data_IF_602946310232
#
_entry.id   IF_602946310232
#
_cell.length_a   1.000
_cell.length_b   1.000
_cell.length_c   1.000
_cell.angle_alpha   90.00
_cell.angle_beta   90.00
_cell.angle_gamma   90.00
#
_symmetry.space_group_name_H-M   'P 1'
#
loop_
_entity.id
_entity.type
_entity.pdbx_description
1 polymer ?
#
# COMPACT_ATOMS: atom_id res chain seq x y z
N UNK A 1 -18.81 22.50 -43.00
CA UNK A 1 -19.20 21.97 -41.59
C UNK A 1 -18.79 20.75 -41.26
N UNK A 2 -17.48 20.98 -40.52
CA UNK A 2 -16.85 19.62 -39.87
C UNK A 2 -17.31 19.67 -38.33
N UNK A 3 -18.33 19.17 -38.06
CA UNK A 3 -18.75 18.21 -36.47
C UNK A 3 -17.34 17.67 -35.91
N UNK A 4 -16.58 18.38 -35.05
CA UNK A 4 -15.48 17.83 -34.42
C UNK A 4 -16.40 17.51 -32.82
N UNK A 5 -16.22 15.91 -33.22
CA UNK A 5 -17.22 15.44 -32.07
C UNK A 5 -16.00 15.42 -30.93
N UNK A 6 -16.04 16.47 -30.06
CA UNK A 6 -15.48 15.93 -28.76
C UNK A 6 -15.90 14.95 -28.12
N UNK A 7 -15.17 13.70 -27.69
CA UNK A 7 -15.48 12.99 -27.23
C UNK A 7 -14.95 13.21 -25.71
N UNK A 8 -15.90 13.73 -24.83
CA UNK A 8 -15.92 13.79 -23.42
C UNK A 8 -15.34 12.30 -22.48
N UNK A 9 -13.77 12.92 -22.50
CA UNK A 9 -13.10 11.88 -21.62
C UNK A 9 -13.47 12.15 -20.51
N UNK A 10 -13.63 11.36 -19.66
CA UNK A 10 -14.52 11.66 -17.68
C UNK A 10 -13.37 11.47 -17.23
N UNK A 11 -13.34 12.67 -16.34
CA UNK A 11 -12.30 13.61 -15.84
C UNK A 11 -11.61 12.41 -15.13
N UNK A 12 -10.38 12.69 -15.18
CA UNK A 12 -9.69 11.69 -14.44
C UNK A 12 -9.45 12.44 -12.99
N UNK A 13 -10.18 11.75 -12.62
CA UNK A 13 -10.57 11.76 -10.93
C UNK A 13 -9.29 11.64 -9.85
N UNK A 14 -8.53 11.66 -9.43
CA UNK A 14 -7.64 11.20 -8.01
C UNK A 14 -8.61 11.12 -6.81
N UNK A 15 -7.60 9.63 -6.09
CA UNK A 15 -8.31 8.67 -5.35
C UNK A 15 -7.13 8.88 -4.17
N UNK A 16 -7.93 9.37 -2.86
CA UNK A 16 -7.00 8.94 -1.58
C UNK A 16 -6.93 7.74 -1.13
N UNK A 17 -5.38 7.41 -0.49
CA UNK A 17 -5.60 6.32 -0.10
C UNK A 17 -4.54 6.65 1.06
N UNK A 18 -4.82 5.45 2.02
CA UNK A 18 -3.92 5.28 3.46
C UNK A 18 -3.49 4.15 2.98
N UNK A 19 -2.08 4.21 2.86
CA UNK A 19 -1.01 3.24 2.76
C UNK A 19 -0.32 2.51 3.70
N UNK A 20 -0.34 1.54 4.09
CA UNK A 20 0.50 0.69 5.49
C UNK A 20 1.50 -0.30 4.81
N UNK A 21 2.65 0.24 4.99
CA UNK A 21 3.26 -0.97 4.53
C UNK A 21 4.25 -1.55 6.15
N UNK A 22 4.33 -2.74 6.06
CA UNK A 22 4.54 -3.26 7.31
C UNK A 22 6.19 -3.46 7.19
N UNK A 23 7.51 -3.16 7.63
CA UNK A 23 8.76 -3.32 7.79
C UNK A 23 9.02 -4.53 8.84
N UNK A 24 10.19 -5.08 8.74
CA UNK A 24 10.68 -5.83 9.55
C UNK A 24 12.33 -5.77 10.00
N UNK A 25 12.20 -5.61 10.96
CA UNK A 25 13.74 -5.40 11.57
C UNK A 25 14.29 -6.54 12.67
N UNK A 26 15.66 -7.11 11.98
CA UNK A 26 16.07 -8.48 12.96
C UNK A 26 17.05 -7.87 14.07
N UNK A 27 16.26 -7.77 15.48
CA UNK A 27 16.76 -7.58 16.73
C UNK A 27 17.72 -8.51 16.96
N UNK A 28 18.96 -8.53 16.72
CA UNK A 28 20.30 -9.15 17.53
C UNK A 28 20.33 -8.72 19.22
N UNK A 29 19.37 -9.55 19.68
CA UNK A 29 19.70 -9.75 20.94
C UNK A 29 20.87 -10.36 21.32
N UNK A 30 22.28 -9.64 21.97
CA UNK A 30 23.69 -10.10 22.17
C UNK A 30 23.27 -10.45 23.99
N UNK A 31 22.47 -12.20 24.07
CA UNK A 31 22.92 -12.58 25.39
C UNK A 31 24.32 -13.62 25.57
N UNK A 32 24.74 -13.27 26.16
CA UNK A 32 25.85 -14.10 26.31
C UNK A 32 25.11 -15.24 26.99
N UNK A 33 25.89 -16.48 26.07
CA UNK A 33 26.51 -17.96 26.53
C UNK A 33 24.95 -18.90 25.92
N UNK A 34 23.37 -18.36 25.23
CA UNK A 34 22.80 -19.49 25.26
C UNK A 34 21.80 -19.07 23.87
N UNK A 35 21.36 -19.75 23.11
CA UNK A 35 20.85 -20.01 21.72
C UNK A 35 20.63 -18.95 21.28
N UNK A 36 20.59 -17.68 19.93
CA UNK A 36 20.16 -16.63 19.66
C UNK A 36 18.44 -17.11 19.43
N UNK A 37 17.32 -17.00 19.97
CA UNK A 37 16.19 -16.86 19.68
C UNK A 37 16.21 -14.98 18.68
N UNK A 38 16.07 -15.54 17.35
CA UNK A 38 15.59 -14.39 16.46
C UNK A 38 14.56 -13.71 16.80
N UNK A 39 14.29 -12.31 17.35
CA UNK A 39 13.30 -11.88 17.84
C UNK A 39 13.19 -10.94 16.64
N UNK A 40 11.92 -10.84 15.52
CA UNK A 40 11.19 -10.06 14.27
C UNK A 40 10.24 -8.81 14.94
N UNK A 41 11.05 -7.33 15.54
CA UNK A 41 9.95 -6.55 15.15
C UNK A 41 9.37 -6.28 14.39
N UNK A 42 8.03 -5.87 14.41
CA UNK A 42 7.54 -5.52 13.03
C UNK A 42 6.85 -3.72 13.38
N UNK A 43 7.14 -3.25 12.73
CA UNK A 43 6.83 -1.84 12.54
C UNK A 43 6.07 -1.03 11.41
N UNK A 44 4.96 -1.04 11.43
CA UNK A 44 3.90 -0.40 10.72
C UNK A 44 3.64 1.51 10.38
N UNK A 45 4.87 1.44 8.85
CA UNK A 45 4.56 2.88 8.27
C UNK A 45 3.52 3.62 7.60
N UNK A 46 2.88 3.88 7.43
CA UNK A 46 1.98 4.59 7.19
C UNK A 46 1.55 5.85 6.38
N UNK A 47 1.39 5.94 5.39
CA UNK A 47 1.48 7.37 4.00
C UNK A 47 0.36 7.38 4.13
N UNK A 48 -0.56 9.06 3.34
CA UNK A 48 -1.19 9.05 2.23
C UNK A 48 -0.68 9.20 1.18
N UNK A 49 -1.43 8.56 -0.26
CA UNK A 49 -1.17 8.52 -1.60
C UNK A 49 -2.47 9.33 -1.78
N UNK A 50 -2.08 10.04 -2.59
CA UNK A 50 -3.21 10.55 -3.98
C UNK A 50 -2.98 9.68 -5.35
N UNK A 51 -3.83 9.27 -6.10
CA UNK A 51 -3.25 8.48 -7.25
C UNK A 51 -4.73 8.67 -8.24
N UNK A 52 -4.33 8.68 -9.46
CA UNK A 52 -5.43 8.37 -10.50
C UNK A 52 -5.76 6.95 -10.86
N UNK A 53 -6.62 6.41 -10.57
CA UNK A 53 -7.09 4.71 -11.23
C UNK A 53 -7.49 4.78 -12.36
N UNK A 54 -6.95 3.87 -13.12
CA UNK A 54 -6.99 3.33 -13.88
C UNK A 54 -6.96 1.72 -14.20
N UNK A 55 -7.96 0.82 -14.85
CA UNK A 55 -7.83 -0.42 -15.22
C UNK A 55 -6.59 -1.13 -15.52
N UNK A 56 -5.82 -0.10 -16.43
CA UNK A 56 -4.77 -0.85 -17.24
C UNK A 56 -2.91 0.27 -15.98
N UNK A 57 -3.26 0.76 -15.07
CA UNK A 57 -2.37 1.27 -14.44
C UNK A 57 -1.64 0.59 -13.45
N UNK A 58 -1.86 -0.71 -13.36
CA UNK A 58 -1.66 -1.85 -11.85
C UNK A 58 -0.07 -1.42 -11.78
N UNK A 59 1.03 -1.85 -12.47
CA UNK A 59 1.79 -1.25 -12.37
C UNK A 59 2.64 0.22 -11.24
N UNK A 60 2.38 1.27 -12.74
CA UNK A 60 2.61 2.37 -11.90
C UNK A 60 1.53 2.64 -10.55
N UNK A 61 0.64 1.92 -10.33
CA UNK A 61 -0.21 2.29 -9.32
C UNK A 61 1.19 1.65 -8.09
N UNK A 62 1.41 0.24 -8.06
CA UNK A 62 2.84 -0.37 -7.17
C UNK A 62 3.97 0.14 -7.01
N UNK A 63 4.65 0.92 -8.29
CA UNK A 63 5.83 1.82 -7.80
C UNK A 63 5.24 3.18 -7.27
N UNK A 64 4.20 3.63 -7.72
CA UNK A 64 3.79 4.70 -6.89
C UNK A 64 3.46 4.79 -5.13
N UNK A 65 3.39 2.84 -4.98
CA UNK A 65 3.26 3.06 -3.05
C UNK A 65 4.51 2.53 -3.07
N UNK A 66 5.79 2.27 -3.64
CA UNK A 66 6.99 1.85 -3.09
C UNK A 66 7.63 3.32 -3.06
N UNK A 67 7.38 4.55 -3.91
CA UNK A 67 8.44 5.83 -4.16
C UNK A 67 7.52 6.78 -2.50
N UNK A 68 5.98 6.66 -2.34
CA UNK A 68 6.11 7.50 -1.74
C UNK A 68 6.67 7.05 -0.17
N UNK A 69 6.93 5.56 -0.12
CA UNK A 69 7.81 5.02 1.07
C UNK A 69 9.12 4.94 1.15
N UNK A 70 9.20 6.01 0.12
CA UNK A 70 10.90 5.83 -0.27
C UNK A 70 11.37 4.52 -0.35
N UNK A 71 11.11 3.81 -0.92
CA UNK A 71 11.24 2.39 -1.61
C UNK A 71 11.89 2.12 -2.73
N UNK A 72 11.93 3.34 -3.21
CA UNK A 72 12.88 3.38 -4.92
C UNK A 72 13.64 2.11 -5.19
N UNK A 73 14.20 1.74 -4.04
CA UNK A 73 15.53 0.41 -4.78
C UNK A 73 14.68 -0.64 -4.93
N UNK A 74 13.50 -0.80 -5.31
CA UNK A 74 12.87 -2.16 -5.53
C UNK A 74 11.99 -1.74 -6.80
N UNK A 75 12.46 -2.53 -7.71
CA UNK A 75 11.86 -2.49 -9.04
C UNK A 75 10.41 -3.26 -9.41
N UNK A 76 9.41 -3.02 -9.59
CA UNK A 76 7.97 -3.61 -9.87
C UNK A 76 8.40 -3.63 -11.98
N UNK A 77 7.34 -5.01 -12.20
CA UNK A 77 7.04 -5.14 -13.36
C UNK A 77 6.07 -5.85 -13.42
N UNK A 78 5.32 -6.14 -14.66
CA UNK A 78 4.37 -7.52 -15.13
C UNK A 78 5.06 -8.51 -14.61
N UNK A 79 5.95 -9.20 -14.65
CA UNK A 79 6.85 -10.12 -14.17
C UNK A 79 7.37 -10.51 -12.80
N UNK A 80 7.53 -8.99 -12.41
CA UNK A 80 7.49 -9.30 -11.03
C UNK A 80 7.17 -8.29 -10.10
N UNK A 81 6.05 -8.05 -9.28
CA UNK A 81 5.47 -7.36 -8.22
C UNK A 81 5.03 -8.10 -7.15
N UNK A 82 4.61 -7.21 -6.17
CA UNK A 82 4.27 -7.64 -4.75
C UNK A 82 1.92 -7.31 -5.07
N UNK A 83 2.25 -8.18 -3.49
CA UNK A 83 0.78 -8.25 -3.51
C UNK A 83 -0.06 -7.38 -2.02
N UNK A 84 -1.07 -6.70 -2.66
CA UNK A 84 -1.68 -5.98 -1.35
C UNK A 84 -3.01 -6.15 -1.00
N UNK A 85 -3.16 -5.82 0.47
CA UNK A 85 -4.41 -6.16 0.70
C UNK A 85 -5.13 -4.94 0.84
N UNK A 86 -6.67 -4.37 0.54
CA UNK A 86 -7.00 -3.81 0.03
C UNK A 86 -8.10 -3.46 1.10
N UNK A 87 -8.54 -2.58 1.89
CA UNK A 87 -9.99 -2.18 2.83
C UNK A 87 -10.75 -1.11 2.60
N UNK A 88 -12.59 -1.13 1.81
CA UNK A 88 -12.84 -0.09 1.46
C UNK A 88 -13.61 0.79 3.25
N UNK A 89 -13.62 1.62 3.31
CA UNK A 89 -13.41 2.73 4.02
C UNK A 89 -15.15 2.09 4.77
N UNK A 90 -15.52 1.51 5.99
CA UNK A 90 -16.58 1.80 6.35
C UNK A 90 -17.60 2.93 6.30
N UNK A 91 -18.40 2.88 5.70
CA UNK A 91 -19.46 4.07 5.42
C UNK A 91 -20.06 3.53 6.32
N UNK A 92 -19.78 4.80 7.73
CA UNK A 92 -21.45 4.87 8.92
C UNK A 92 -22.25 5.38 8.10
N UNK A 93 -23.62 4.32 7.63
CA UNK A 93 -24.63 4.69 7.55
C UNK A 93 -25.39 5.01 8.67
N UNK A 94 -25.47 6.54 8.94
CA UNK A 94 -26.75 7.39 9.82
C UNK A 94 -27.90 6.59 9.33
N UNK A 95 -27.95 5.37 9.59
CA UNK A 95 -29.48 4.95 9.62
C UNK A 95 -30.59 6.20 10.96
N UNK A 96 -31.04 6.91 10.28
CA UNK A 96 -31.96 7.27 10.65
C UNK A 96 -32.86 6.49 11.54
N UNK A 97 -32.59 6.36 13.16
CA UNK A 97 -33.78 6.32 13.88
C UNK A 97 -35.41 6.43 13.59
N UNK A 98 -35.89 5.61 12.75
CA UNK A 98 -37.34 6.23 12.07
C UNK A 98 -37.87 5.35 10.96
N UNK A 99 -39.17 4.57 11.53
CA UNK A 99 -39.27 4.00 10.72
C UNK A 99 -38.86 1.70 11.18
N UNK A 100 -39.05 1.68 12.65
CA UNK A 100 -39.51 0.64 12.98
C UNK A 100 -41.05 0.42 11.92
N UNK A 101 -41.16 0.18 10.60
CA UNK A 101 -42.57 -0.80 10.63
C UNK A 101 -42.27 -1.86 9.77
N UNK A 102 -42.92 -2.79 10.34
CA UNK A 102 -42.08 -4.34 9.93
C UNK A 102 -42.67 -4.14 8.91
N UNK A 103 -41.70 -3.84 7.75
CA UNK A 103 -42.33 -4.06 6.15
C UNK A 103 -41.20 -5.59 6.44
N UNK A 104 -41.54 -6.75 5.76
CA UNK A 104 -41.20 -8.14 5.62
C UNK A 104 -40.06 -8.00 4.94
N UNK A 105 -38.51 -8.83 4.90
CA UNK A 105 -37.03 -8.19 4.51
C UNK A 105 -37.53 -8.92 3.11
N UNK A 106 -37.92 -7.96 2.09
CA UNK A 106 -37.86 -9.00 0.53
C UNK A 106 -36.91 -8.73 0.13
N UNK A 107 -35.57 -9.16 0.47
CA UNK A 107 -34.70 -9.65 -0.69
C UNK A 107 -33.86 -8.70 -1.79
N UNK A 108 -34.13 -7.64 -0.99
CA UNK A 108 -33.64 -5.84 -1.72
C UNK A 108 -32.36 -5.15 -1.14
N UNK A 109 -31.95 -5.68 0.14
CA UNK A 109 -31.08 -4.99 0.76
C UNK A 109 -29.58 -6.16 0.77
N UNK A 110 -28.94 -6.31 0.19
CA UNK A 110 -27.72 -6.87 0.00
C UNK A 110 -26.73 -6.34 0.51
N UNK A 111 -26.55 -7.86 1.79
CA UNK A 111 -25.63 -7.90 3.23
C UNK A 111 -24.16 -7.12 2.80
N UNK A 112 -24.16 -6.12 1.85
CA UNK A 112 -22.16 -5.56 1.71
C UNK A 112 -22.46 -4.42 2.62
N UNK A 113 -22.28 -4.52 3.85
CA UNK A 113 -21.58 -3.24 4.68
C UNK A 113 -20.43 -3.92 5.79
N UNK A 114 -20.16 -5.75 5.38
CA UNK A 114 -18.22 -6.09 5.62
C UNK A 114 -17.70 -4.86 4.95
N UNK A 115 -16.77 -4.41 5.58
CA UNK A 115 -15.83 -3.94 4.92
C UNK A 115 -14.73 -4.64 5.05
N UNK A 116 -14.76 -5.64 3.90
CA UNK A 116 -14.22 -7.02 3.75
C UNK A 116 -12.71 -6.47 3.18
N UNK A 117 -11.73 -7.69 3.63
CA UNK A 117 -10.22 -6.88 2.90
C UNK A 117 -10.26 -7.94 1.85
N UNK A 118 -9.87 -7.09 0.87
CA UNK A 118 -9.65 -7.66 -0.28
C UNK A 118 -8.40 -8.25 -0.82
N UNK A 119 -7.70 -9.31 -1.40
CA UNK A 119 -6.11 -9.22 -1.38
C UNK A 119 -5.94 -8.93 -2.99
N UNK A 120 -5.08 -8.51 -3.22
CA UNK A 120 -4.85 -8.07 -4.67
C UNK A 120 -3.92 -8.63 -4.90
N UNK A 121 -3.72 -9.68 -5.74
CA UNK A 121 -2.59 -10.53 -6.01
C UNK A 121 -2.21 -10.51 -7.67
N UNK A 122 -3.52 -9.97 -8.54
CA UNK A 122 -2.65 -9.11 -10.12
C UNK A 122 -3.45 -8.56 -10.35
N UNK A 123 -3.61 -8.22 -11.92
CA UNK A 123 -4.31 -7.26 -12.69
C UNK A 123 -5.63 -7.59 -12.81
N UNK A 124 -6.03 -9.07 -12.22
CA UNK A 124 -7.91 -8.49 -12.32
C UNK A 124 -8.33 -8.52 -11.25
N UNK A 125 -7.90 -9.33 -10.46
CA UNK A 125 -7.88 -8.12 -8.73
C UNK A 125 -7.58 -6.73 -8.55
N UNK A 126 -7.30 -6.08 -8.91
CA UNK A 126 -6.57 -5.02 -9.49
C UNK A 126 -7.93 -4.20 -9.96
N UNK A 127 -8.40 -4.76 -10.95
CA UNK A 127 -9.25 -3.96 -11.74
C UNK A 127 -10.86 -4.17 -10.86
N UNK A 128 -10.67 -5.07 -10.73
CA UNK A 128 -12.30 -6.11 -9.33
C UNK A 128 -12.20 -4.60 -8.34
N UNK A 129 -10.98 -4.40 -7.94
CA UNK A 129 -10.54 -2.81 -7.04
C UNK A 129 -10.99 -1.41 -7.33
N UNK A 130 -10.13 -1.55 -9.35
CA UNK A 130 -10.98 -0.14 -9.55
C UNK A 130 -12.63 -0.07 -9.81
N UNK A 131 -12.91 -0.73 -9.84
CA UNK A 131 -14.81 -0.83 -10.10
C UNK A 131 -14.90 -0.88 -8.99
N UNK A 132 -15.08 -1.76 -7.10
CA UNK A 132 -15.15 -1.35 -6.57
C UNK A 132 -15.55 -0.13 -5.74
N UNK A 133 -14.29 0.64 -5.90
CA UNK A 133 -13.65 2.22 -5.76
C UNK A 133 -14.81 3.08 -6.86
N UNK A 134 -14.67 2.62 -7.72
CA UNK A 134 -16.00 3.89 -8.50
C UNK A 134 -17.00 3.32 -8.13
N UNK A 135 -17.51 2.33 -7.83
CA UNK A 135 -19.22 1.78 -7.38
C UNK A 135 -18.94 2.56 -6.34
N UNK A 136 -18.25 2.10 -5.11
CA UNK A 136 -18.56 2.47 -3.97
C UNK A 136 -18.04 4.05 -3.35
N UNK A 137 -17.53 4.57 -4.41
CA UNK A 137 -17.10 6.41 -3.88
C UNK A 137 -18.29 6.58 -4.06
N UNK A 138 -19.46 7.00 -3.47
CA UNK A 138 -20.66 7.72 -3.95
C UNK A 138 -20.48 9.34 -3.15
N UNK A 139 -19.57 9.51 -2.62
CA UNK A 139 -18.59 10.89 -2.03
C UNK A 139 -17.43 10.74 -1.65
N UNK A 140 -16.25 11.72 -2.40
CA UNK A 140 -14.87 11.50 -2.44
C UNK A 140 -14.37 12.20 -1.13
N UNK A 141 -15.07 12.47 -0.23
CA UNK A 141 -15.39 13.17 1.24
C UNK A 141 -14.95 12.04 2.19
N UNK A 142 -15.15 10.83 2.05
CA UNK A 142 -15.66 9.62 3.27
C UNK A 142 -14.58 8.95 3.43
N UNK A 143 -13.14 9.53 4.01
CA UNK A 143 -12.02 8.79 4.28
C UNK A 143 -11.67 7.47 3.47
N UNK A 144 -10.22 7.77 3.63
CA UNK A 144 -9.18 7.58 2.53
C UNK A 144 -9.00 6.24 2.47
N UNK A 145 -8.93 5.17 0.92
CA UNK A 145 -9.04 4.30 1.22
C UNK A 145 -7.89 2.94 1.57
N UNK A 146 -8.07 1.72 2.63
CA UNK A 146 -7.07 1.45 3.14
C UNK A 146 -6.00 0.30 2.39
N UNK A 147 -4.86 0.39 2.22
CA UNK A 147 -4.21 -0.59 1.41
C UNK A 147 -3.19 -1.01 2.43
N UNK A 148 -2.22 -1.96 2.86
CA UNK A 148 -1.69 -3.22 3.60
C UNK A 148 -0.77 -3.50 2.64
N UNK A 149 0.76 -3.29 2.73
CA UNK A 149 1.93 -3.99 2.33
C UNK A 149 2.19 -4.40 2.78
N UNK A 150 2.82 -5.60 2.50
CA UNK A 150 4.11 -6.86 3.25
C UNK A 150 5.52 -6.36 2.61
N UNK A 151 6.10 -5.73 3.56
CA UNK A 151 7.60 -5.69 2.78
C UNK A 151 8.06 -7.07 2.44
N UNK A 152 8.09 -8.28 3.29
CA UNK A 152 8.89 -9.77 2.66
C UNK A 152 8.39 -9.83 1.10
N UNK A 153 7.12 -9.02 0.88
CA UNK A 153 6.64 -9.36 -0.52
C UNK A 153 7.54 -8.75 -1.50
N UNK A 154 8.12 -7.59 -0.95
CA UNK A 154 8.52 -6.44 -1.70
C UNK A 154 9.97 -6.83 -1.51
N UNK A 155 10.49 -7.46 -0.87
CA UNK A 155 11.76 -7.64 -0.65
C UNK A 155 12.38 -8.69 -1.66
N UNK A 156 11.34 -9.15 -2.36
CA UNK A 156 11.28 -10.33 -3.12
C UNK A 156 12.08 -9.66 -4.89
N UNK A 157 11.73 -8.99 -5.02
CA UNK A 157 12.01 -7.73 -6.05
C UNK A 157 12.84 -7.44 -6.54
N UNK A 158 13.43 -7.60 -7.56
CA UNK A 158 14.82 -6.84 -8.41
C UNK A 158 15.32 -5.89 -7.59
N UNK A 159 15.85 -5.54 -6.70
CA UNK A 159 16.75 -4.07 -6.40
C UNK A 159 17.80 -3.56 -7.30
N UNK A 160 17.63 -2.44 -7.50
CA UNK A 160 18.77 -1.89 -8.06
C UNK A 160 20.40 -1.61 -7.14
N UNK A 161 20.55 -2.28 -5.99
CA UNK A 161 21.58 -2.33 -5.39
C UNK A 161 22.52 -2.46 -6.08
N UNK A 162 23.08 -1.28 -6.71
CA UNK A 162 24.66 -1.45 -7.24
C UNK A 162 25.62 -1.91 -6.21
N UNK A 163 26.06 -3.43 -6.44
CA UNK A 163 26.78 -4.46 -6.64
C UNK A 163 28.13 -3.58 -5.87
N UNK A 164 27.88 -3.03 -4.35
CA UNK A 164 29.18 -2.68 -3.92
C UNK A 164 29.57 -3.74 -3.00
N UNK A 165 30.16 -4.95 -4.08
CA UNK A 165 31.04 -5.58 -3.26
C UNK A 165 32.45 -4.73 -3.06
N UNK A 166 33.28 -4.61 -2.27
CA UNK A 166 34.60 -4.32 -1.94
C UNK A 166 33.56 -3.04 -1.20
N UNK A 167 34.59 -3.28 1.02
CA UNK A 167 35.52 -4.02 1.25
C UNK A 167 35.19 -4.75 2.20
N UNK A 168 35.80 -6.30 2.22
CA UNK A 168 35.84 -6.98 3.17
C UNK A 168 37.09 -6.03 4.60
N UNK A 169 36.86 -5.74 5.37
CA UNK A 169 37.68 -5.13 6.22
C UNK A 169 37.66 -6.13 7.76
N UNK A 170 38.19 -7.03 7.57
CA UNK A 170 38.62 -7.75 8.57
C UNK A 170 39.89 -6.88 9.29
N UNK A 171 39.22 -5.81 10.96
CA UNK A 171 40.36 -5.59 11.43
C UNK A 171 39.36 -5.61 12.89
N UNK A 172 40.64 -6.72 13.86
CA UNK A 172 40.14 -7.23 15.53
C UNK A 172 40.78 -5.67 16.34
N UNK A 173 39.93 -5.98 17.32
CA UNK A 173 40.17 -5.34 18.77
C UNK A 173 39.97 -3.90 18.81
N UNK A 174 39.39 -3.18 20.02
CA UNK A 174 39.18 -2.58 20.41
C UNK A 174 39.53 -0.70 20.51
N UNK A 175 38.81 0.32 19.49
CA UNK A 175 38.10 1.37 20.58
C UNK A 175 37.48 1.85 19.75
N UNK A 176 37.08 2.47 20.75
CA UNK A 176 35.52 3.57 20.49
C UNK A 176 35.59 4.04 19.18
N UNK A 177 34.93 4.30 17.96
CA UNK A 177 34.55 5.63 17.49
C UNK A 177 33.23 5.88 16.55
N UNK A 178 32.18 7.09 17.51
CA UNK A 178 31.28 7.35 17.45
C UNK A 178 30.91 7.75 15.83
N UNK A 179 30.14 8.73 15.18
CA UNK A 179 29.60 9.11 13.96
C UNK A 179 29.01 8.44 13.33
N UNK A 180 27.77 9.29 12.54
CA UNK A 180 26.96 10.27 12.60
C UNK A 180 26.04 9.83 12.07
N UNK A 181 24.50 10.97 12.46
CA UNK A 181 23.79 11.59 11.41
C UNK A 181 24.03 11.59 9.97
N UNK A 182 23.81 11.47 9.11
CA UNK A 182 23.76 12.21 7.76
C UNK A 182 21.96 12.87 7.34
N UNK A 183 21.82 13.97 7.79
CA UNK A 183 21.10 15.03 7.65
C UNK A 183 21.62 15.26 6.09
N UNK A 184 21.12 14.94 4.58
CA UNK A 184 21.56 15.87 3.86
C UNK A 184 20.00 16.55 2.86
N UNK A 185 20.16 17.96 3.51
CA UNK A 185 19.21 19.15 2.60
C UNK A 185 19.86 19.19 0.69
N UNK A 186 19.39 19.76 0.22
CA UNK A 186 19.40 20.57 -0.45
C UNK A 186 18.54 20.24 -2.33
N UNK A 187 17.70 20.74 -2.88
CA UNK A 187 17.86 22.56 -2.82
C UNK A 187 16.29 22.96 -2.42
#
# INVERSE_FOLDING_TARGET
MSDQSASAQPAEKDYAFTVALTVYSALKQLSKGKSVAKRQEKTVKTKQLAFSLNEGNYIEFLESILEKHGQTQFKVSRKQFFSFKFTMPKMKKYMPKVFSVAVKPSQFFSQHTASEAMDVDNESDYKEMVQKIRDGVSDPGTMPTKISVDMKQVEKLPSNQLNSKDEELSVSDDNQVFFFYHSLNNF
#
